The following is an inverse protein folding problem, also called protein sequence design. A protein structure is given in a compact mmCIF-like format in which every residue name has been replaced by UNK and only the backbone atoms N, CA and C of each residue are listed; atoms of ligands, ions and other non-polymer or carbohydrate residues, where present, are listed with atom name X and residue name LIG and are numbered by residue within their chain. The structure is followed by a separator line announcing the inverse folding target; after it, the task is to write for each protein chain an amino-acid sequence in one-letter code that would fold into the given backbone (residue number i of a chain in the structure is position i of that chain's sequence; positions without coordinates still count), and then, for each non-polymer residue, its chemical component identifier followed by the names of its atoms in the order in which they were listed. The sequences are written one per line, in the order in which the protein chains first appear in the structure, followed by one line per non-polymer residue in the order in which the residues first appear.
data_IF_308644917760
#
_entry.id   IF_308644917760
#
_cell.length_a   1.000
_cell.length_b   1.000
_cell.length_c   1.000
_cell.angle_alpha   90.00
_cell.angle_beta   90.00
_cell.angle_gamma   90.00
#
_symmetry.space_group_name_H-M   'P 1'
#
loop_
_entity.id
_entity.type
_entity.pdbx_description
1 polymer ?
#
# COMPACT_ATOMS: atom_id res chain seq x y z
N UNK A 1 10.60 27.96 -62.49
CA UNK A 1 9.40 26.65 -62.97
C UNK A 1 10.25 25.20 -61.72
N UNK A 2 9.72 25.02 -61.00
CA UNK A 2 8.34 24.74 -60.69
C UNK A 2 8.63 24.54 -58.72
N UNK A 3 7.97 25.49 -57.99
CA UNK A 3 6.65 25.07 -56.76
C UNK A 3 5.47 23.97 -57.01
N UNK A 4 6.36 23.01 -55.84
CA UNK A 4 5.38 21.95 -55.26
C UNK A 4 6.03 21.67 -53.89
N UNK A 5 5.55 22.68 -53.08
CA UNK A 5 5.06 22.71 -51.84
C UNK A 5 3.22 22.62 -52.21
N UNK A 6 3.12 21.29 -51.43
CA UNK A 6 1.46 21.27 -50.69
C UNK A 6 1.08 19.80 -49.94
N UNK A 7 1.28 19.86 -48.84
CA UNK A 7 0.35 19.56 -48.24
C UNK A 7 0.37 18.18 -47.26
N UNK A 8 0.95 17.74 -46.32
CA UNK A 8 0.96 16.59 -45.89
C UNK A 8 1.33 16.46 -44.09
N UNK A 9 0.83 17.99 -43.82
CA UNK A 9 0.40 18.71 -42.53
C UNK A 9 -0.49 19.37 -41.55
N UNK A 10 -1.80 18.34 -42.31
CA UNK A 10 -3.03 19.02 -41.71
C UNK A 10 -3.97 17.81 -41.30
N UNK A 11 -3.67 16.76 -40.64
CA UNK A 11 -4.68 15.59 -39.89
C UNK A 11 -4.18 14.87 -38.92
N UNK A 12 -3.89 16.01 -37.97
CA UNK A 12 -5.02 16.33 -36.13
C UNK A 12 -5.14 17.41 -35.58
N UNK A 13 -6.34 18.20 -35.67
CA UNK A 13 -6.85 17.83 -34.38
C UNK A 13 -8.25 17.13 -34.66
N UNK A 14 -8.65 16.23 -34.59
CA UNK A 14 -10.46 15.95 -34.79
C UNK A 14 -10.64 15.29 -33.42
N UNK A 15 -9.74 15.29 -32.62
CA UNK A 15 -9.75 14.76 -30.89
C UNK A 15 -10.58 15.67 -30.43
N UNK A 16 -10.38 17.28 -30.74
CA UNK A 16 -10.96 18.33 -29.73
C UNK A 16 -12.39 18.35 -29.31
N UNK A 17 -13.04 17.76 -30.58
CA UNK A 17 -14.88 17.96 -30.02
C UNK A 17 -15.12 16.81 -29.41
N UNK A 18 -14.61 15.37 -29.42
CA UNK A 18 -14.80 14.56 -29.25
C UNK A 18 -14.79 14.54 -27.39
N UNK A 19 -13.87 15.22 -26.91
CA UNK A 19 -14.06 15.89 -25.43
C UNK A 19 -14.66 16.56 -25.24
N UNK A 20 -14.96 17.02 -25.97
CA UNK A 20 -15.94 18.62 -24.98
C UNK A 20 -17.57 17.67 -25.21
N UNK A 21 -17.76 16.68 -26.13
CA UNK A 21 -19.13 16.31 -26.09
C UNK A 21 -19.24 14.92 -24.55
N UNK A 22 -17.45 14.71 -24.37
CA UNK A 22 -18.68 13.80 -22.93
C UNK A 22 -17.84 14.63 -21.84
N UNK A 23 -17.36 15.61 -21.84
CA UNK A 23 -17.57 16.75 -20.66
C UNK A 23 -19.03 17.22 -20.48
N UNK A 24 -19.50 18.03 -21.84
CA UNK A 24 -20.96 18.04 -21.79
C UNK A 24 -22.35 16.85 -21.24
N UNK A 25 -21.56 15.57 -21.68
CA UNK A 25 -22.59 14.68 -21.29
C UNK A 25 -22.74 14.66 -20.14
N UNK A 26 -21.69 14.80 -19.20
CA UNK A 26 -21.55 14.67 -17.79
C UNK A 26 -22.03 15.67 -17.22
N UNK A 27 -21.97 17.09 -17.96
CA UNK A 27 -22.52 18.13 -17.26
C UNK A 27 -23.66 18.50 -16.69
N UNK A 28 -24.86 17.83 -17.52
CA UNK A 28 -26.32 17.57 -17.06
C UNK A 28 -26.46 16.48 -15.99
N UNK A 29 -25.37 15.32 -15.78
CA UNK A 29 -25.27 14.39 -14.74
C UNK A 29 -25.02 14.94 -13.33
N UNK A 30 -24.64 16.08 -13.07
CA UNK A 30 -25.11 16.61 -11.74
C UNK A 30 -26.48 16.81 -11.41
N UNK A 31 -26.98 15.75 -10.72
CA UNK A 31 -28.08 16.21 -9.90
C UNK A 31 -28.29 17.26 -8.88
N UNK A 32 -29.30 17.99 -9.19
CA UNK A 32 -29.25 19.02 -7.62
C UNK A 32 -29.05 18.52 -6.60
N UNK A 33 -29.22 17.46 -6.32
CA UNK A 33 -28.95 16.61 -5.02
C UNK A 33 -27.17 16.70 -4.99
N UNK A 34 -26.59 16.69 -6.14
CA UNK A 34 -25.12 16.77 -6.35
C UNK A 34 -24.35 18.23 -5.59
N UNK A 35 -25.13 19.33 -6.22
CA UNK A 35 -24.99 20.13 -5.21
C UNK A 35 -24.98 20.46 -3.89
N UNK A 36 -26.07 19.57 -3.61
CA UNK A 36 -26.33 19.35 -1.79
C UNK A 36 -25.09 19.02 -1.53
N UNK A 37 -23.91 19.58 -0.46
CA UNK A 37 -22.88 19.08 -0.11
C UNK A 37 -23.44 18.02 1.18
N UNK A 38 -22.76 16.99 1.52
CA UNK A 38 -23.18 16.21 2.65
C UNK A 38 -22.87 16.91 3.81
N UNK A 39 -23.73 17.25 4.73
CA UNK A 39 -23.30 17.78 5.89
C UNK A 39 -23.21 16.67 6.75
N UNK A 40 -22.54 16.17 7.48
CA UNK A 40 -21.99 14.83 8.48
C UNK A 40 -22.09 15.40 10.25
N UNK A 41 -23.22 14.89 10.65
CA UNK A 41 -23.36 14.91 12.43
C UNK A 41 -22.78 14.13 13.40
N UNK A 42 -22.05 14.29 13.69
CA UNK A 42 -21.43 13.19 14.61
C UNK A 42 -22.48 13.09 15.65
N UNK A 43 -23.00 12.09 15.94
CA UNK A 43 -23.58 11.93 17.03
C UNK A 43 -23.20 10.67 18.23
N UNK A 44 -21.89 9.68 17.73
CA UNK A 44 -21.03 10.11 19.27
C UNK A 44 -19.09 10.13 17.92
N UNK A 45 -18.27 10.49 18.96
CA UNK A 45 -17.20 9.95 18.29
C UNK A 45 -16.53 9.46 19.79
N UNK A 46 -15.71 8.54 19.61
CA UNK A 46 -14.68 7.86 20.44
C UNK A 46 -13.49 8.26 20.49
N UNK A 47 -12.61 9.56 19.57
CA UNK A 47 -11.47 10.06 19.19
C UNK A 47 -10.76 9.22 19.31
N UNK A 48 -9.84 9.74 18.17
CA UNK A 48 -8.45 8.85 17.17
C UNK A 48 -7.18 9.27 17.52
N UNK A 49 -5.97 8.80 17.58
CA UNK A 49 -4.46 9.32 17.51
C UNK A 49 -4.84 9.98 15.88
N UNK A 50 -3.58 10.60 15.84
CA UNK A 50 -3.23 11.26 14.46
C UNK A 50 -2.84 10.23 13.60
N UNK A 51 -4.09 11.19 11.80
CA UNK A 51 -4.04 10.11 10.96
C UNK A 51 -2.47 9.62 10.01
N UNK A 52 -2.77 8.97 10.25
CA UNK A 52 -1.34 8.09 9.45
C UNK A 52 -1.02 7.69 7.34
N UNK A 53 -0.30 7.58 6.98
CA UNK A 53 -0.52 7.62 5.77
C UNK A 53 0.58 6.34 5.42
N UNK A 54 -0.11 5.96 4.73
CA UNK A 54 0.73 4.13 3.88
C UNK A 54 1.07 4.27 3.16
N UNK A 55 1.17 5.45 2.11
CA UNK A 55 1.63 5.70 1.08
C UNK A 55 1.09 4.86 -0.31
N UNK A 56 2.41 4.47 -1.03
CA UNK A 56 1.78 3.03 -2.15
C UNK A 56 2.29 2.25 -1.57
N UNK A 57 1.61 1.54 -0.74
CA UNK A 57 2.27 -0.13 0.36
C UNK A 57 0.94 -0.42 0.20
N UNK A 58 0.20 -2.02 0.30
CA UNK A 58 -0.90 -2.71 0.66
C UNK A 58 -1.13 -3.43 1.81
N UNK A 59 -0.53 -1.73 2.90
CA UNK A 59 -0.19 -2.23 4.28
C UNK A 59 -1.40 -1.64 5.14
N UNK A 60 -2.74 -1.23 4.36
CA UNK A 60 -3.65 -0.73 5.53
C UNK A 60 -4.12 -1.40 6.53
N UNK A 61 -3.85 -3.16 6.59
CA UNK A 61 -3.95 -3.54 7.78
C UNK A 61 -2.65 -3.57 8.95
N UNK A 62 -1.84 -3.53 8.43
CA UNK A 62 -1.47 -3.00 9.83
C UNK A 62 -1.29 -1.69 9.82
N UNK A 63 -1.55 -0.71 9.24
CA UNK A 63 -1.93 0.82 9.77
C UNK A 63 -3.03 0.93 10.74
N UNK A 64 -4.33 0.57 10.32
CA UNK A 64 -5.70 0.41 10.89
C UNK A 64 -5.97 -0.85 12.52
N UNK A 65 -4.91 -1.35 12.32
CA UNK A 65 -4.49 -2.39 13.38
C UNK A 65 -3.87 -1.72 14.34
N UNK A 66 -2.87 -1.44 14.24
CA UNK A 66 -2.18 -0.67 15.19
C UNK A 66 -2.42 1.32 15.90
N UNK A 67 -3.53 1.53 14.74
CA UNK A 67 -4.03 2.80 15.27
C UNK A 67 -5.51 2.06 16.12
N UNK A 68 -6.11 1.01 15.83
CA UNK A 68 -7.18 0.58 16.85
C UNK A 68 -6.49 0.01 18.13
N UNK A 69 -4.84 -0.42 18.15
CA UNK A 69 -4.73 -0.93 19.68
C UNK A 69 -3.88 0.36 19.75
N UNK A 70 -4.08 1.44 19.34
CA UNK A 70 -3.15 3.20 20.05
C UNK A 70 -4.40 3.35 20.82
N UNK A 71 -5.44 3.18 19.97
CA UNK A 71 -6.69 3.46 20.70
C UNK A 71 -7.36 3.00 21.67
N UNK A 72 -6.68 1.64 21.88
CA UNK A 72 -6.83 0.85 22.90
C UNK A 72 -6.23 1.14 24.19
N UNK A 73 -5.05 1.39 24.01
CA UNK A 73 -3.95 2.05 24.74
C UNK A 73 -5.16 3.51 25.86
N UNK A 74 -5.58 4.33 24.45
CA UNK A 74 -5.92 5.27 25.34
C UNK A 74 -7.25 5.02 26.15
N UNK A 75 -8.34 4.06 25.51
CA UNK A 75 -9.26 3.47 26.56
C UNK A 75 -9.03 2.92 27.68
N UNK A 76 -7.65 2.07 27.68
CA UNK A 76 -7.59 1.78 28.79
C UNK A 76 -6.61 2.74 29.93
N UNK A 77 -6.78 3.93 29.78
CA UNK A 77 -6.13 4.91 30.57
C UNK A 77 -4.77 5.39 30.61
N UNK A 78 -4.18 4.61 29.19
CA UNK A 78 -2.56 4.76 29.26
C UNK A 78 -2.28 5.83 27.76
N UNK A 79 -1.25 6.32 27.91
CA UNK A 79 -0.92 7.17 26.84
C UNK A 79 -0.35 6.25 25.64
N UNK A 80 -1.20 6.86 24.23
CA UNK A 80 -1.11 6.40 23.06
C UNK A 80 0.65 6.56 22.97
N UNK A 81 1.00 4.97 22.00
CA UNK A 81 2.60 4.71 21.62
C UNK A 81 2.47 4.92 20.32
N UNK A 82 2.91 5.81 19.28
CA UNK A 82 2.78 5.74 17.75
C UNK A 82 3.73 4.73 17.40
N UNK A 83 3.14 3.51 17.13
CA UNK A 83 3.63 2.32 16.76
C UNK A 83 4.23 2.26 15.56
N UNK A 84 5.14 1.35 15.09
CA UNK A 84 5.67 1.61 13.71
C UNK A 84 5.46 0.66 13.43
N UNK A 85 4.17 0.69 11.97
CA UNK A 85 3.13 -0.43 11.07
C UNK A 85 4.07 -0.89 9.97
N UNK A 86 5.27 -0.12 9.39
CA UNK A 86 6.12 -0.88 8.81
C UNK A 86 6.89 -1.90 9.26
N UNK A 87 7.31 -2.15 11.02
CA UNK A 87 8.45 -3.01 11.82
C UNK A 87 7.40 -4.22 11.49
N UNK A 88 6.16 -4.11 12.05
CA UNK A 88 4.52 -4.90 11.99
C UNK A 88 4.94 -5.83 10.76
N UNK A 89 4.45 -5.02 9.73
CA UNK A 89 4.47 -5.27 7.67
C UNK A 89 6.28 -5.79 7.45
N UNK A 90 6.96 -5.96 8.11
CA UNK A 90 8.28 -6.46 7.55
C UNK A 90 8.24 -7.48 8.08
N UNK A 91 7.89 -7.53 9.51
CA UNK A 91 7.90 -9.22 10.44
C UNK A 91 6.60 -9.85 9.39
N UNK A 92 5.54 -9.90 8.96
CA UNK A 92 4.76 -10.76 8.30
C UNK A 92 5.42 -10.76 6.79
N UNK A 93 6.16 -10.32 6.22
CA UNK A 93 6.89 -10.16 4.94
C UNK A 93 7.81 -11.46 5.25
N UNK A 94 8.88 -11.60 6.22
CA UNK A 94 9.58 -12.37 7.26
C UNK A 94 9.09 -13.53 6.84
N UNK A 95 7.77 -13.99 7.84
CA UNK A 95 6.68 -15.11 7.68
C UNK A 95 6.29 -15.54 6.82
N UNK A 96 5.70 -14.49 5.65
CA UNK A 96 5.09 -14.88 4.28
C UNK A 96 6.21 -15.31 3.37
N UNK A 97 7.36 -15.00 3.28
CA UNK A 97 8.36 -15.70 2.64
C UNK A 97 9.00 -16.72 2.84
N UNK A 98 8.95 -17.00 3.83
CA UNK A 98 9.05 -18.78 4.36
C UNK A 98 7.93 -19.48 4.29
N UNK A 99 6.94 -19.13 4.70
CA UNK A 99 5.19 -19.40 3.81
C UNK A 99 5.25 -20.03 2.58
N UNK A 100 5.78 -19.17 1.88
CA UNK A 100 5.94 -18.90 0.37
C UNK A 100 6.55 -19.79 -0.49
N UNK A 101 7.93 -20.00 0.29
CA UNK A 101 8.66 -20.96 -0.04
C UNK A 101 8.65 -22.35 0.35
N UNK A 102 8.19 -22.65 1.70
CA UNK A 102 7.56 -23.97 2.28
C UNK A 102 6.33 -24.17 1.40
N UNK A 103 5.22 -23.68 0.69
CA UNK A 103 4.44 -23.84 -0.15
C UNK A 103 4.78 -24.53 -1.65
N UNK A 104 5.98 -23.94 -1.65
CA UNK A 104 6.59 -24.38 -3.26
C UNK A 104 5.78 -23.07 -4.19
N UNK A 105 5.74 -21.84 -3.53
CA UNK A 105 5.12 -21.18 -3.97
C UNK A 105 3.53 -20.48 -4.28
N UNK A 106 2.84 -21.29 -4.20
CA UNK A 106 2.10 -21.97 -4.44
C UNK A 106 1.05 -20.98 -3.53
N UNK A 107 1.45 -20.51 -2.09
CA UNK A 107 0.62 -19.01 -1.66
C UNK A 107 1.40 -18.04 -2.05
N UNK A 108 -0.01 -16.55 -1.74
CA UNK A 108 0.79 -15.23 -2.62
C UNK A 108 1.50 -15.10 -1.49
N UNK A 109 2.20 -14.00 -2.39
CA UNK A 109 3.32 -13.38 -1.47
C UNK A 109 2.95 -11.49 -1.90
N UNK A 110 3.25 -10.79 -1.18
CA UNK A 110 2.92 -9.09 -1.28
C UNK A 110 2.46 -8.70 -0.17
N UNK A 111 2.09 -7.80 -0.16
CA UNK A 111 2.22 -6.38 0.43
C UNK A 111 0.61 -6.78 1.57
N UNK A 112 -0.28 -7.47 1.40
CA UNK A 112 -1.45 -7.77 2.13
C UNK A 112 -1.27 -8.12 3.28
N UNK A 113 -2.05 -8.41 4.15
CA UNK A 113 -2.41 -9.01 5.40
C UNK A 113 -3.64 -8.69 6.25
N UNK A 114 -3.69 -9.27 7.10
CA UNK A 114 -5.14 -9.39 8.25
C UNK A 114 -5.04 -8.73 9.60
N UNK A 115 -5.48 -8.01 10.34
CA UNK A 115 -5.45 -7.49 11.78
C UNK A 115 -5.03 -8.76 12.36
N UNK A 116 -5.11 -9.99 12.60
CA UNK A 116 -4.36 -10.87 13.74
C UNK A 116 -3.13 -11.38 13.00
N UNK A 117 -2.77 -10.74 11.52
CA UNK A 117 -1.16 -10.75 11.60
C UNK A 117 -0.33 -10.20 12.70
N UNK A 118 -0.65 -8.31 12.98
CA UNK A 118 -0.56 -7.67 13.79
C UNK A 118 -0.42 -8.00 15.18
N UNK A 119 -1.13 -9.07 15.26
CA UNK A 119 -1.46 -9.07 16.88
C UNK A 119 -0.40 -10.66 17.13
N UNK A 120 -0.13 -11.55 16.22
CA UNK A 120 0.74 -12.47 16.07
C UNK A 120 2.04 -12.41 15.94
N UNK A 121 2.25 -10.76 15.04
CA UNK A 121 3.71 -10.30 15.11
C UNK A 121 4.20 -9.93 16.48
N UNK A 122 3.14 -9.09 17.17
CA UNK A 122 3.52 -8.77 18.84
C UNK A 122 3.96 -9.88 19.51
N UNK A 123 3.27 -10.75 19.58
CA UNK A 123 3.39 -11.82 20.35
C UNK A 123 5.04 -12.52 19.74
N UNK A 124 4.99 -12.59 18.97
CA UNK A 124 6.28 -13.05 18.09
C UNK A 124 7.76 -12.51 17.98
N UNK A 125 7.96 -11.07 17.62
CA UNK A 125 9.03 -10.15 17.36
C UNK A 125 8.42 -8.86 18.58
N UNK A 126 7.74 -8.54 19.19
CA UNK A 126 7.23 -7.37 19.60
C UNK A 126 6.77 -6.40 19.05
N UNK A 127 6.69 -5.43 19.01
CA UNK A 127 6.41 -4.34 18.41
C UNK A 127 7.43 -2.78 18.93
N UNK A 128 7.39 -1.91 18.01
CA UNK A 128 8.77 -0.90 18.33
C UNK A 128 7.78 0.20 18.17
N UNK A 129 8.11 1.38 18.74
CA UNK A 129 7.75 2.94 18.34
C UNK A 129 8.17 3.51 16.90
N UNK A 130 7.27 4.32 16.42
CA UNK A 130 7.50 4.60 14.90
C UNK A 130 9.19 5.71 15.01
N UNK A 131 9.33 6.22 16.48
CA UNK A 131 10.14 6.94 16.61
C UNK A 131 11.75 6.16 16.35
N UNK A 132 11.61 4.95 16.46
CA UNK A 132 12.75 3.87 16.25
C UNK A 132 12.65 2.70 15.34
N UNK A 133 11.50 2.82 14.38
CA UNK A 133 11.44 2.33 12.63
C UNK A 133 10.38 3.25 12.23
N UNK A 134 11.49 3.70 11.14
CA UNK A 134 10.10 4.38 10.32
C UNK A 134 9.80 3.69 9.25
N UNK A 135 10.54 2.96 8.60
CA UNK A 135 10.54 2.29 7.74
C UNK A 135 11.40 3.06 6.36
N UNK A 136 11.61 3.93 6.82
CA UNK A 136 11.84 5.14 5.27
C UNK A 136 13.39 5.27 5.69
N UNK A 137 14.32 4.44 4.77
CA UNK A 137 15.71 4.54 4.76
C UNK A 137 16.26 5.31 3.85
N UNK A 138 15.56 5.52 2.44
CA UNK A 138 16.12 6.23 1.61
C UNK A 138 15.89 7.26 0.65
N UNK A 139 15.46 8.02 1.78
CA UNK A 139 15.58 9.46 1.36
C UNK A 139 14.16 9.95 1.20
N UNK A 140 13.23 9.06 1.59
CA UNK A 140 11.54 9.45 1.22
C UNK A 140 10.60 9.51 2.27
N UNK A 141 9.54 10.16 2.10
CA UNK A 141 8.46 10.82 3.03
C UNK A 141 7.62 9.85 3.34
N UNK A 142 7.25 9.15 2.51
CA UNK A 142 6.14 8.01 2.09
C UNK A 142 6.66 6.49 1.71
N UNK A 143 6.30 5.45 1.96
CA UNK A 143 6.11 4.24 1.57
C UNK A 143 5.97 4.41 0.04
N UNK A 144 6.53 3.42 -0.72
CA UNK A 144 6.49 3.39 -2.03
C UNK A 144 7.08 1.87 -2.31
N UNK A 145 6.15 0.70 -1.85
CA UNK A 145 7.16 -0.59 -2.00
C UNK A 145 6.42 -1.78 -3.24
N UNK A 146 6.08 -1.11 -4.68
CA UNK A 146 6.45 -1.09 -5.44
C UNK A 146 7.66 -2.29 -6.44
N UNK A 147 9.19 -1.53 -5.92
CA UNK A 147 10.20 -1.74 -6.56
C UNK A 147 10.87 -3.29 -5.47
N UNK A 148 10.62 -3.15 -3.80
CA UNK A 148 10.99 -3.77 -3.02
C UNK A 148 10.27 -5.18 -3.15
N UNK A 149 8.50 -5.06 -3.34
CA UNK A 149 7.98 -6.28 -3.51
C UNK A 149 8.24 -7.17 -5.26
N UNK A 150 8.56 -6.40 -5.98
CA UNK A 150 9.02 -7.05 -7.02
C UNK A 150 10.56 -8.06 -6.87
N UNK A 151 11.68 -6.99 -6.51
CA UNK A 151 12.58 -7.69 -6.07
C UNK A 151 12.52 -9.06 -5.16
N UNK A 152 11.78 -9.03 -4.12
CA UNK A 152 11.59 -10.21 -3.00
C UNK A 152 10.76 -11.14 -3.73
N UNK A 153 9.96 -10.91 -4.47
CA UNK A 153 9.01 -12.01 -4.94
C UNK A 153 9.73 -12.58 -6.02
N UNK A 154 10.89 -11.46 -7.17
CA UNK A 154 11.82 -12.30 -7.83
C UNK A 154 12.77 -13.39 -7.45
N UNK A 155 13.36 -13.00 -6.21
CA UNK A 155 14.68 -13.84 -5.20
C UNK A 155 13.51 -15.15 -4.77
N UNK A 156 12.54 -14.90 -4.02
CA UNK A 156 11.90 -16.11 -3.74
C UNK A 156 11.09 -16.63 -5.04
N UNK A 157 10.97 -16.70 -5.86
CA UNK A 157 10.72 -17.36 -7.37
C UNK A 157 11.69 -18.11 -7.27
N UNK A 158 12.76 -17.66 -7.47
CA UNK A 158 14.64 -18.20 -7.26
C UNK A 158 14.68 -19.20 -6.69
N UNK A 159 14.39 -19.04 -5.03
CA UNK A 159 14.50 -20.18 -4.17
C UNK A 159 13.48 -21.33 -4.67
N UNK A 160 12.33 -21.07 -4.54
CA UNK A 160 11.18 -22.40 -4.90
C UNK A 160 11.75 -23.01 -6.35
N UNK A 161 12.31 -22.41 -7.45
CA UNK A 161 13.01 -23.25 -8.56
C UNK A 161 13.87 -24.61 -7.65
N UNK A 162 14.31 -24.46 -6.74
CA UNK A 162 15.13 -25.43 -6.00
C UNK A 162 16.21 -25.83 -6.71
N UNK A 163 17.52 -24.79 -7.39
CA UNK A 163 17.98 -26.14 -8.76
C UNK A 163 18.30 -27.07 -8.08
N UNK A 164 19.56 -27.13 -6.94
CA UNK A 164 20.27 -27.55 -6.11
C UNK A 164 19.79 -28.71 -5.27
N UNK A 165 18.27 -29.16 -5.40
CA UNK A 165 17.65 -30.12 -4.85
C UNK A 165 17.15 -29.93 -3.19
N UNK A 166 17.98 -29.27 -2.81
CA UNK A 166 18.01 -29.07 -1.41
C UNK A 166 17.91 -27.76 -0.84
N UNK A 167 17.18 -27.06 -0.41
CA UNK A 167 17.53 -25.20 0.10
C UNK A 167 18.22 -25.49 1.43
N UNK A 168 19.22 -24.55 1.32
CA UNK A 168 20.42 -23.84 1.99
C UNK A 168 19.51 -22.91 3.31
N UNK A 169 20.03 -22.45 4.38
CA UNK A 169 19.72 -21.75 5.45
C UNK A 169 19.67 -20.15 4.96
N UNK A 170 20.55 -20.15 4.34
CA UNK A 170 21.37 -18.60 3.97
C UNK A 170 20.82 -17.68 2.89
N UNK A 171 19.64 -18.37 2.37
CA UNK A 171 18.58 -17.27 1.86
C UNK A 171 17.42 -16.40 2.70
N UNK A 172 17.59 -17.09 4.26
CA UNK A 172 16.73 -16.00 4.63
C UNK A 172 17.71 -14.91 5.40
N UNK A 173 18.87 -14.42 5.16
CA UNK A 173 19.70 -14.20 5.53
C UNK A 173 19.90 -12.90 4.35
N UNK A 174 19.64 -13.50 3.10
CA UNK A 174 19.99 -12.58 1.81
C UNK A 174 18.90 -10.84 1.87
#
# INVERSE_FOLDING_TARGET
MKRTCLLLALAMPVTLFAQDDLIKKIEDNKSDSAKKKFEFKHIIDLENTDVKNQGKSGTCWSYSTNSFLESEMVRMGREAVDIAEIYTARCVYVDKAESYVRMHGKLEYGDGGACHDVINMYAKYGALPQSVYSGLNYGTDKNQFGEMQAALQGMLNAIVRNPNSKLTPNWKKA
#
